data_IF_656966600070
#
_entry.id   IF_656966600070
#
_cell.length_a   1.000
_cell.length_b   1.000
_cell.length_c   1.000
_cell.angle_alpha   90.00
_cell.angle_beta   90.00
_cell.angle_gamma   90.00
#
_symmetry.space_group_name_H-M   'P 1'
#
loop_
_entity.id
_entity.type
_entity.pdbx_description
1 polymer ?
#
# COMPACT_ATOMS: atom_id res chain seq x y z
N UNK A 1 0.11 -21.69 47.42
CA UNK A 1 -0.20 -20.86 46.55
C UNK A 1 0.65 -20.20 45.80
N UNK A 2 1.64 -19.95 46.10
CA UNK A 2 2.53 -19.48 44.94
C UNK A 2 3.31 -19.63 44.06
N UNK A 3 3.36 -21.69 44.45
CA UNK A 3 3.12 -22.67 43.21
C UNK A 3 2.47 -22.53 42.49
N UNK A 4 0.79 -22.16 42.52
CA UNK A 4 0.03 -22.26 41.80
C UNK A 4 -0.13 -21.31 40.40
N UNK A 5 0.22 -20.30 41.39
CA UNK A 5 0.22 -19.01 40.48
C UNK A 5 1.07 -18.92 39.55
N UNK A 6 2.78 -19.50 40.21
CA UNK A 6 3.58 -19.44 38.93
C UNK A 6 3.34 -20.53 37.98
N UNK A 7 2.69 -21.57 37.97
CA UNK A 7 2.07 -22.47 37.19
C UNK A 7 0.84 -21.91 36.14
N UNK A 8 -0.02 -21.05 36.44
CA UNK A 8 -0.41 -20.56 35.67
C UNK A 8 -0.25 -19.32 35.01
N UNK A 9 0.96 -18.78 35.31
CA UNK A 9 1.85 -17.62 34.27
C UNK A 9 2.33 -18.04 33.35
N UNK A 10 3.40 -19.38 33.82
CA UNK A 10 3.75 -19.99 32.71
C UNK A 10 2.72 -20.69 31.78
N UNK A 11 1.36 -21.16 32.08
CA UNK A 11 0.71 -21.71 30.78
C UNK A 11 -0.02 -20.78 29.81
N UNK A 12 0.15 -19.68 30.60
CA UNK A 12 -0.68 -18.35 29.32
C UNK A 12 0.47 -18.11 29.08
N UNK A 13 1.68 -17.64 29.07
CA UNK A 13 3.01 -17.47 28.63
C UNK A 13 3.04 -18.78 27.03
N UNK A 14 3.22 -19.91 27.22
CA UNK A 14 3.24 -21.10 26.29
C UNK A 14 2.02 -20.87 25.28
N UNK A 15 0.56 -20.21 25.42
CA UNK A 15 -0.24 -20.26 24.41
C UNK A 15 0.34 -18.69 23.09
N UNK A 16 1.00 -17.91 23.41
CA UNK A 16 1.35 -16.97 22.39
C UNK A 16 2.28 -17.66 21.15
N UNK A 17 3.39 -19.26 21.74
CA UNK A 17 3.83 -18.91 20.65
C UNK A 17 3.34 -20.29 19.51
N UNK A 18 2.57 -20.03 18.62
CA UNK A 18 1.76 -20.42 17.69
C UNK A 18 1.79 -19.75 16.34
N UNK A 19 3.22 -19.96 16.24
CA UNK A 19 3.75 -19.56 14.88
C UNK A 19 3.14 -20.58 13.82
N UNK A 20 2.01 -20.33 12.86
CA UNK A 20 1.69 -21.20 11.74
C UNK A 20 2.60 -20.78 10.62
N UNK A 21 3.71 -21.37 10.39
CA UNK A 21 4.39 -21.64 9.44
C UNK A 21 3.85 -21.67 7.87
N UNK A 22 3.10 -20.82 7.60
CA UNK A 22 2.25 -20.65 6.00
C UNK A 22 3.40 -21.10 4.86
N UNK A 23 3.62 -21.94 4.06
CA UNK A 23 4.39 -22.22 3.17
C UNK A 23 4.46 -20.46 2.15
N UNK A 24 5.18 -20.14 2.10
CA UNK A 24 5.52 -19.05 1.43
C UNK A 24 6.00 -19.42 -0.39
N UNK A 25 4.72 -19.86 -0.79
CA UNK A 25 5.33 -20.29 -2.07
C UNK A 25 6.06 -19.05 -2.94
N UNK A 26 7.09 -19.34 -3.31
CA UNK A 26 7.63 -18.60 -3.94
C UNK A 26 7.60 -17.82 -5.35
N UNK A 27 6.64 -16.48 -5.29
CA UNK A 27 6.06 -15.91 -6.77
C UNK A 27 7.20 -15.98 -7.65
N UNK A 28 7.02 -15.98 -8.82
CA UNK A 28 7.46 -15.95 -10.31
C UNK A 28 8.44 -14.17 -9.68
N UNK A 29 9.42 -14.34 -10.22
CA UNK A 29 10.09 -12.94 -10.31
C UNK A 29 10.21 -12.53 -11.94
N UNK A 30 8.58 -11.97 -12.19
CA UNK A 30 8.29 -11.53 -13.29
C UNK A 30 8.97 -9.77 -13.05
N UNK A 31 10.12 -9.49 -13.24
CA UNK A 31 10.27 -8.21 -13.58
C UNK A 31 9.23 -7.61 -14.23
N UNK A 32 8.80 -6.07 -13.61
CA UNK A 32 7.87 -5.13 -13.37
C UNK A 32 7.84 -4.82 -15.06
N UNK A 33 7.28 -5.22 -16.32
CA UNK A 33 7.19 -3.96 -17.14
C UNK A 33 7.20 -3.08 -17.10
N UNK A 34 8.23 -2.08 -17.73
CA UNK A 34 8.33 -0.84 -17.64
C UNK A 34 7.09 -0.53 -18.01
N UNK A 35 6.48 0.58 -17.26
CA UNK A 35 5.13 1.47 -17.36
C UNK A 35 5.41 1.59 -18.88
N UNK A 36 4.41 1.74 -19.72
CA UNK A 36 3.82 2.20 -21.22
C UNK A 36 3.78 3.64 -20.74
N UNK A 37 4.45 4.78 -21.84
CA UNK A 37 4.79 6.00 -21.69
C UNK A 37 3.39 6.90 -21.92
N UNK A 38 2.27 6.85 -20.94
CA UNK A 38 1.05 7.11 -21.29
C UNK A 38 1.11 8.71 -21.92
N UNK A 39 0.06 8.78 -22.78
CA UNK A 39 0.28 9.57 -23.54
C UNK A 39 0.53 11.28 -22.27
N UNK A 40 1.08 12.03 -22.54
CA UNK A 40 0.58 13.53 -21.34
C UNK A 40 0.08 14.15 -21.52
N UNK A 41 -0.52 14.38 -19.86
CA UNK A 41 -2.19 14.97 -20.14
C UNK A 41 -1.29 16.25 -19.57
N UNK A 42 -2.10 17.44 -20.15
CA UNK A 42 -1.95 18.80 -20.19
C UNK A 42 -2.66 19.80 -20.70
N UNK A 43 -3.61 20.71 -20.25
CA UNK A 43 -4.36 21.87 -20.56
C UNK A 43 -3.97 22.96 -19.93
N UNK A 44 -5.13 23.74 -20.18
CA UNK A 44 -4.93 25.26 -19.22
C UNK A 44 -5.98 25.03 -18.21
N UNK A 45 -5.83 25.09 -16.81
CA UNK A 45 -6.85 25.74 -15.61
C UNK A 45 -7.33 26.72 -16.01
N UNK A 46 -8.73 26.52 -14.92
CA UNK A 46 -9.91 27.54 -14.82
C UNK A 46 -9.67 29.04 -14.82
N UNK A 47 -8.56 28.68 -14.17
CA UNK A 47 -7.92 30.67 -14.05
C UNK A 47 -6.94 30.96 -15.08
N UNK A 48 -7.01 30.04 -16.46
CA UNK A 48 -6.05 30.18 -17.36
C UNK A 48 -4.47 29.79 -17.64
N UNK A 49 -4.09 29.53 -16.32
CA UNK A 49 -2.67 28.64 -16.36
C UNK A 49 -2.50 27.60 -16.78
N UNK A 50 -1.30 27.54 -18.12
CA UNK A 50 -0.79 26.10 -18.12
C UNK A 50 -0.45 25.03 -16.83
N UNK A 51 -1.30 23.85 -17.73
CA UNK A 51 -0.93 22.60 -16.57
C UNK A 51 -0.90 21.29 -17.13
N UNK A 52 0.08 20.65 -16.57
CA UNK A 52 0.54 19.20 -16.82
C UNK A 52 0.12 17.89 -15.77
N UNK A 53 0.04 17.48 -15.80
CA UNK A 53 0.21 15.96 -14.47
C UNK A 53 1.82 15.36 -14.51
N UNK A 54 2.50 15.88 -15.50
CA UNK A 54 4.07 15.89 -15.53
C UNK A 54 4.41 15.97 -14.42
N UNK A 55 3.95 17.46 -13.46
CA UNK A 55 4.58 18.54 -13.00
C UNK A 55 4.35 18.11 -11.68
N UNK A 56 3.68 16.88 -11.64
CA UNK A 56 3.25 15.99 -10.03
C UNK A 56 3.69 14.76 -9.69
N UNK A 57 4.50 14.47 -10.88
CA UNK A 57 5.40 12.82 -10.72
C UNK A 57 5.99 12.85 -9.31
N UNK A 58 5.29 11.75 -8.36
CA UNK A 58 6.11 11.13 -7.38
C UNK A 58 5.14 12.05 -6.23
N UNK A 59 3.90 12.96 -6.57
CA UNK A 59 2.54 13.09 -5.55
C UNK A 59 1.57 12.44 -5.61
N UNK A 60 0.88 12.06 -4.67
CA UNK A 60 -0.42 11.82 -4.64
C UNK A 60 -1.46 12.99 -5.25
N UNK A 61 -1.64 12.72 -6.44
CA UNK A 61 -2.76 13.44 -7.10
C UNK A 61 -4.23 12.61 -7.27
N UNK A 62 -5.64 13.59 -6.95
CA UNK A 62 -6.87 13.19 -6.89
C UNK A 62 -7.38 14.25 -8.48
N UNK A 63 -8.09 13.35 -9.37
CA UNK A 63 -8.45 13.51 -10.88
C UNK A 63 -10.10 13.92 -10.29
N UNK A 64 -10.29 14.88 -10.81
CA UNK A 64 -11.84 15.28 -10.73
C UNK A 64 -11.98 15.62 -12.56
N UNK A 65 -12.91 14.47 -12.94
CA UNK A 65 -13.51 14.98 -14.40
C UNK A 65 -15.14 14.88 -13.71
N UNK A 66 -15.25 16.46 -15.04
CA UNK A 66 -16.72 16.61 -14.33
C UNK A 66 -16.87 17.67 -15.67
N UNK A 67 -18.51 18.13 -15.97
CA UNK A 67 -19.09 19.14 -16.73
C UNK A 67 -20.21 20.21 -16.03
N UNK A 68 -20.02 20.73 -16.73
CA UNK A 68 -21.40 21.97 -16.64
C UNK A 68 -22.45 21.99 -17.11
N UNK A 69 -22.66 21.25 -17.81
CA UNK A 69 -23.97 20.92 -18.41
C UNK A 69 -25.64 20.34 -17.81
#
# INVERSE_FOLDING_TARGET
MARVLLALVASIALAGCGSGDAPTAAAPTTAPAAPAEGSPVSGTALDGEAVSLADFRGKPVFVNVWSSW
#
